data_IF_622851874433
#
_entry.id   IF_622851874433
#
_cell.length_a   1.000
_cell.length_b   1.000
_cell.length_c   1.000
_cell.angle_alpha   90.00
_cell.angle_beta   90.00
_cell.angle_gamma   90.00
#
_symmetry.space_group_name_H-M   'P 1'
#
loop_
_entity.id
_entity.type
_entity.pdbx_description
1 polymer ?
#
# COMPACT_ATOMS: atom_id res chain seq x y z
N UNK A 1 -25.04 -8.52 6.23
CA UNK A 1 -24.76 -7.72 6.85
C UNK A 1 -23.53 -7.34 6.29
N UNK A 2 -22.55 -6.47 5.60
CA UNK A 2 -21.29 -6.41 5.68
C UNK A 2 -20.42 -5.85 6.73
N UNK A 3 -19.55 -6.72 6.50
CA UNK A 3 -18.46 -6.64 8.21
C UNK A 3 -18.46 -5.35 7.85
N UNK A 4 -17.94 -4.79 9.30
CA UNK A 4 -17.54 -3.13 9.51
C UNK A 4 -16.05 -3.30 8.83
N UNK A 5 -15.66 -2.56 7.91
CA UNK A 5 -14.65 -2.11 8.01
C UNK A 5 -13.74 -2.07 9.41
N UNK A 6 -12.17 -2.90 9.45
CA UNK A 6 -11.25 -2.56 9.72
C UNK A 6 -11.31 -1.54 10.77
N UNK A 7 -11.73 -0.92 11.27
CA UNK A 7 -11.27 0.06 12.75
C UNK A 7 -9.64 0.00 13.11
N UNK A 8 -8.64 0.45 13.23
CA UNK A 8 -7.68 0.58 13.42
C UNK A 8 -6.97 1.76 14.61
N UNK A 9 -6.35 1.54 15.47
CA UNK A 9 -6.01 2.38 16.64
C UNK A 9 -5.32 3.71 15.69
N UNK A 10 -5.73 4.87 16.75
CA UNK A 10 -5.30 5.88 16.68
C UNK A 10 -4.43 7.16 16.62
N UNK A 11 -2.99 6.24 16.66
CA UNK A 11 -1.42 6.34 16.56
C UNK A 11 -0.76 6.02 15.44
N UNK A 12 0.13 7.24 15.04
CA UNK A 12 1.25 6.41 14.03
C UNK A 12 2.13 5.85 14.97
N UNK A 13 2.32 4.20 14.65
CA UNK A 13 3.49 3.82 14.94
C UNK A 13 5.02 4.47 14.25
N UNK A 14 5.35 4.57 15.55
CA UNK A 14 6.97 5.17 15.23
C UNK A 14 7.91 4.85 14.45
N UNK A 15 7.79 3.24 14.25
CA UNK A 15 8.56 2.20 13.38
C UNK A 15 7.33 1.88 12.24
N UNK A 16 6.14 2.04 11.96
CA UNK A 16 5.49 1.06 11.37
C UNK A 16 5.72 1.42 9.47
N UNK A 17 5.55 0.62 8.55
CA UNK A 17 5.23 0.98 7.56
C UNK A 17 3.63 1.21 7.08
N UNK A 18 2.56 1.12 8.16
CA UNK A 18 1.85 2.05 7.72
C UNK A 18 0.49 2.35 9.17
N UNK A 19 -0.58 3.07 8.89
CA UNK A 19 -1.22 4.04 9.62
C UNK A 19 -2.34 3.93 9.48
N UNK A 20 -3.21 4.63 9.92
CA UNK A 20 -4.43 4.51 9.64
C UNK A 20 -4.83 6.25 9.91
N UNK A 21 -6.08 7.17 9.67
CA UNK A 21 -6.34 8.28 9.38
C UNK A 21 -8.15 8.28 9.39
N UNK A 22 -8.73 8.52 9.87
CA UNK A 22 -9.88 7.48 9.94
C UNK A 22 -10.24 6.21 9.31
N UNK A 23 -11.09 6.32 7.74
CA UNK A 23 -11.18 5.11 7.08
C UNK A 23 -10.00 5.41 6.05
N UNK A 24 -8.93 6.06 5.99
CA UNK A 24 -7.40 6.12 4.99
C UNK A 24 -6.74 5.20 5.67
N UNK A 25 -6.29 4.65 5.30
CA UNK A 25 -4.74 3.74 4.94
C UNK A 25 -3.94 4.18 4.58
N UNK A 26 -3.11 4.54 5.46
CA UNK A 26 -1.65 5.43 5.21
C UNK A 26 -0.52 4.12 4.57
N UNK A 27 0.35 3.99 3.39
CA UNK A 27 1.27 3.00 3.64
C UNK A 27 2.56 3.55 3.13
N UNK A 28 3.63 3.68 3.54
CA UNK A 28 4.92 3.07 3.13
C UNK A 28 5.21 2.43 1.85
N UNK A 29 5.89 2.67 1.12
CA UNK A 29 6.15 1.62 0.18
C UNK A 29 7.30 2.11 -0.42
N UNK A 30 8.20 0.78 -0.44
CA UNK A 30 9.21 0.84 -1.28
C UNK A 30 8.79 0.28 -2.68
N UNK A 31 9.06 0.33 -3.62
CA UNK A 31 8.86 0.36 -4.95
C UNK A 31 10.24 -0.71 -5.58
N UNK A 32 9.47 -1.90 -6.15
CA UNK A 32 10.54 -2.47 -7.04
C UNK A 32 10.31 -2.76 -8.30
N UNK A 33 10.23 -1.81 -9.69
CA UNK A 33 10.17 -1.91 -10.75
C UNK A 33 10.86 -3.09 -11.60
N UNK A 34 10.10 -3.61 -12.55
CA UNK A 34 10.94 -4.30 -13.86
C UNK A 34 11.47 -5.96 -12.84
N UNK A 35 10.39 -6.09 -11.93
CA UNK A 35 10.44 -7.41 -11.22
C UNK A 35 9.72 -8.01 -12.26
N UNK A 36 10.05 -9.70 -11.70
CA UNK A 36 9.27 -11.05 -12.14
C UNK A 36 7.88 -10.85 -12.08
N UNK A 37 7.08 -10.56 -11.26
CA UNK A 37 6.09 -10.79 -11.25
C UNK A 37 5.47 -9.42 -10.03
N UNK A 38 4.45 -8.99 -10.30
CA UNK A 38 3.51 -8.22 -8.93
C UNK A 38 3.23 -8.93 -7.69
N UNK A 39 3.73 -8.55 -6.66
CA UNK A 39 3.52 -9.23 -5.26
C UNK A 39 4.02 -8.42 -4.41
N UNK A 40 3.08 -8.28 -3.24
CA UNK A 40 3.01 -7.76 -2.02
C UNK A 40 4.29 -8.53 -1.27
N UNK A 41 5.67 -7.91 -0.78
CA UNK A 41 6.59 -8.85 -0.35
C UNK A 41 6.46 -8.49 1.18
N UNK A 42 7.92 -8.45 2.20
CA UNK A 42 8.70 -8.52 2.89
C UNK A 42 8.60 -7.11 3.45
N UNK A 43 8.36 -6.68 4.95
CA UNK A 43 8.77 -5.36 5.36
C UNK A 43 10.41 -4.94 5.14
N UNK A 44 10.96 -4.02 4.63
CA UNK A 44 12.25 -3.45 5.00
C UNK A 44 12.18 -1.98 5.71
N UNK A 45 12.99 -1.52 6.68
CA UNK A 45 13.05 -0.81 7.46
C UNK A 45 11.27 -0.59 8.15
N UNK A 46 11.03 1.15 7.44
CA UNK A 46 9.44 1.55 7.79
C UNK A 46 8.85 1.00 6.38
N UNK A 47 8.88 0.62 5.33
CA UNK A 47 8.55 0.53 4.32
C UNK A 47 7.60 -1.05 3.94
N UNK A 48 6.90 -1.07 3.23
CA UNK A 48 5.96 -2.25 2.42
C UNK A 48 6.83 -2.17 1.06
N UNK A 49 7.79 -3.18 1.27
CA UNK A 49 8.40 -3.88 -0.30
C UNK A 49 7.01 -4.05 -1.40
N UNK A 50 6.93 -3.48 -2.51
CA UNK A 50 6.08 -3.78 -3.71
C UNK A 50 7.12 -4.45 -5.26
N UNK A 51 6.53 -5.14 -5.27
CA UNK A 51 7.31 -5.24 -6.50
C UNK A 51 6.25 -5.16 -7.49
N UNK A 52 6.57 -4.75 -8.70
CA UNK A 52 5.61 -4.64 -10.26
C UNK A 52 6.71 -5.32 -11.36
N UNK A 53 6.07 -5.93 -12.64
CA UNK A 53 6.65 -5.98 -13.64
C UNK A 53 7.00 -5.00 -14.31
N UNK A 54 6.20 -3.78 -14.56
CA UNK A 54 6.32 -2.49 -15.15
C UNK A 54 7.46 -2.16 -14.77
N UNK A 55 8.02 -1.37 -15.87
CA UNK A 55 9.30 -0.65 -16.30
C UNK A 55 9.39 0.86 -15.72
N UNK A 56 11.01 1.26 -14.96
CA UNK A 56 10.72 2.60 -14.28
C UNK A 56 10.31 3.49 -15.34
N UNK A 57 9.85 3.77 -16.34
CA UNK A 57 9.44 4.61 -17.37
C UNK A 57 8.59 5.65 -17.33
N UNK A 58 8.50 7.08 -16.99
CA UNK A 58 7.39 8.10 -16.96
C UNK A 58 6.10 7.67 -16.24
N UNK A 59 6.48 7.22 -15.10
CA UNK A 59 5.95 7.11 -13.94
C UNK A 59 4.73 5.80 -14.24
N UNK A 60 5.30 4.84 -15.09
CA UNK A 60 4.31 3.64 -15.36
C UNK A 60 4.48 2.28 -14.49
N UNK A 61 5.58 2.20 -13.74
CA UNK A 61 5.75 1.28 -12.63
C UNK A 61 4.90 2.01 -11.82
N UNK A 62 4.30 3.12 -11.31
CA UNK A 62 3.79 3.18 -10.45
C UNK A 62 2.38 3.42 -10.70
N UNK A 63 1.99 3.82 -11.88
CA UNK A 63 0.77 3.81 -12.44
C UNK A 63 0.06 2.08 -12.49
N UNK A 64 1.09 1.44 -12.72
CA UNK A 64 0.86 -0.41 -12.88
C UNK A 64 0.97 -0.39 -11.19
N UNK A 65 1.64 -0.34 -10.10
CA UNK A 65 1.19 -0.44 -8.46
C UNK A 65 0.28 0.02 -8.40
N UNK A 66 -0.03 1.10 -8.47
CA UNK A 66 -1.07 1.40 -7.86
C UNK A 66 -3.03 0.74 -8.71
N UNK A 67 -2.36 0.38 -9.73
CA UNK A 67 -3.78 -0.56 -10.35
C UNK A 67 -3.67 -1.85 -9.44
N UNK A 68 -2.21 -2.48 -9.12
CA UNK A 68 -2.08 -3.98 -8.85
C UNK A 68 -2.81 -3.89 -7.33
N UNK A 69 -2.39 -2.75 -6.32
CA UNK A 69 -2.83 -2.50 -5.24
C UNK A 69 -4.23 -2.30 -5.17
N UNK A 70 -4.51 -1.55 -5.94
CA UNK A 70 -6.19 -1.07 -6.03
C UNK A 70 -6.92 -3.20 -5.83
N UNK A 71 -6.64 -3.42 -6.16
CA UNK A 71 -6.99 -5.20 -7.00
C UNK A 71 -6.65 -5.86 -5.09
N UNK A 72 -5.30 -5.99 -4.80
CA UNK A 72 -5.19 -6.46 -3.46
C UNK A 72 -6.39 -5.85 -2.02
N UNK A 73 -5.84 -4.21 -2.27
CA UNK A 73 -7.25 -4.35 -0.76
C UNK A 73 -8.54 -3.69 -1.41
N UNK A 74 -8.88 -3.99 -2.48
CA UNK A 74 -10.33 -4.33 -3.13
C UNK A 74 -10.76 -2.79 -3.19
N UNK A 75 -10.29 -1.64 -2.96
CA UNK A 75 -10.73 -0.53 -3.67
C UNK A 75 -10.80 -0.13 -5.40
N UNK A 76 -11.18 0.73 -5.37
CA UNK A 76 -10.91 1.81 -7.16
C UNK A 76 -9.91 2.11 -7.35
N UNK A 77 -9.02 2.33 -8.08
CA UNK A 77 -7.57 3.00 -8.43
C UNK A 77 -7.72 4.62 -8.18
N UNK A 78 -9.20 4.92 -8.38
CA UNK A 78 -9.64 6.45 -7.48
C UNK A 78 -9.56 6.63 -6.32
N UNK A 79 -9.63 5.18 -5.25
CA UNK A 79 -9.29 6.03 -4.10
C UNK A 79 -7.88 5.47 -3.63
N UNK A 80 -6.81 5.42 -4.30
CA UNK A 80 -5.57 5.35 -4.15
C UNK A 80 -5.16 6.55 -4.78
N UNK A 81 -4.18 7.53 -3.25
CA UNK A 81 -3.75 8.61 -3.91
C UNK A 81 -2.41 8.62 -3.45
N UNK A 82 -1.41 8.69 -4.53
CA UNK A 82 0.16 9.05 -3.82
C UNK A 82 0.76 10.69 -3.87
N UNK A 83 1.09 10.35 -2.72
CA UNK A 83 1.52 11.84 -1.62
C UNK A 83 2.64 12.17 -2.26
N UNK A 84 3.52 11.19 -2.60
CA UNK A 84 5.03 11.71 -2.79
C UNK A 84 5.55 10.08 -3.85
N UNK A 85 6.24 10.63 -3.95
CA UNK A 85 7.39 9.88 -4.77
C UNK A 85 6.83 8.81 -5.90
N UNK A 86 5.42 9.64 -6.60
CA UNK A 86 5.26 9.03 -7.95
C UNK A 86 6.46 8.56 -9.14
N UNK A 87 8.23 9.23 -9.14
CA UNK A 87 8.98 9.02 -9.91
C UNK A 87 10.29 7.95 -9.18
N UNK A 88 9.98 8.04 -7.87
CA UNK A 88 10.89 7.51 -6.96
C UNK A 88 10.40 6.17 -6.51
N UNK A 89 11.36 4.88 -5.82
CA UNK A 89 11.24 3.80 -5.42
C UNK A 89 10.46 3.75 -3.95
N UNK A 90 10.68 5.23 -3.26
CA UNK A 90 10.48 5.21 -2.26
C UNK A 90 9.07 5.78 -2.48
N UNK A 91 7.52 6.00 -1.57
CA UNK A 91 6.48 6.20 -2.06
C UNK A 91 5.62 6.30 -0.45
N UNK A 92 4.66 7.01 -0.35
CA UNK A 92 3.21 7.48 0.44
C UNK A 92 2.58 7.32 -0.19
N UNK A 93 1.27 6.09 0.31
CA UNK A 93 0.21 6.35 -0.92
C UNK A 93 -0.93 5.66 0.70
N UNK A 94 -1.91 6.79 0.34
CA UNK A 94 -3.13 6.79 0.99
C UNK A 94 -4.51 5.95 0.27
N UNK A 95 -4.88 4.93 0.88
CA UNK A 95 -5.81 4.12 0.71
C UNK A 95 -7.41 4.46 1.06
N UNK A 96 -8.06 4.91 0.62
CA UNK A 96 -9.29 5.00 1.58
C UNK A 96 -10.68 4.08 1.62
N UNK A 97 -10.93 4.09 2.42
CA UNK A 97 -12.21 2.72 2.68
C UNK A 97 -11.68 1.13 2.40
N UNK A 98 -10.37 0.73 2.42
CA UNK A 98 -10.21 -0.72 2.01
C UNK A 98 -10.67 -1.49 2.50
N UNK A 99 -10.83 -2.44 1.60
CA UNK A 99 -11.97 -3.21 1.75
C UNK A 99 -11.77 -4.86 1.98
N UNK A 100 -10.15 -5.02 1.92
CA UNK A 100 -8.99 -6.03 1.86
C UNK A 100 -8.26 -5.69 2.54
N UNK A 101 -7.78 -6.16 3.59
CA UNK A 101 -6.50 -6.02 4.20
C UNK A 101 -5.33 -7.43 3.54
N UNK A 102 -3.96 -7.09 2.63
CA UNK A 102 -3.25 -8.52 2.86
C UNK A 102 -2.59 -9.12 4.09
N UNK A 103 -1.98 -10.06 4.09
CA UNK A 103 -2.08 -11.03 5.39
C UNK A 103 -1.02 -9.90 6.02
N UNK A 104 0.33 -9.59 5.54
CA UNK A 104 1.37 -8.87 5.98
C UNK A 104 0.93 -7.50 6.80
N UNK A 105 -0.38 -6.84 6.47
CA UNK A 105 -0.70 -5.90 7.69
C UNK A 105 -1.77 -6.98 8.33
N UNK A 106 -2.72 -7.77 8.36
CA UNK A 106 -3.61 -8.51 9.13
C UNK A 106 -2.91 -8.82 10.23
N UNK A 107 -1.33 -9.43 10.76
CA UNK A 107 -0.85 -9.96 11.43
C UNK A 107 -0.35 -8.83 12.06
N UNK A 108 -0.22 -7.73 11.96
CA UNK A 108 0.39 -6.93 12.93
C UNK A 108 -0.98 -6.08 13.31
N UNK A 109 -1.95 -5.97 13.51
CA UNK A 109 -3.23 -5.58 14.40
C UNK A 109 -3.44 -6.48 15.45
N UNK A 110 -2.92 -7.88 15.55
CA UNK A 110 -3.24 -8.63 16.68
C UNK A 110 -1.95 -8.86 17.86
N UNK A 111 -1.06 -7.70 17.53
CA UNK A 111 -0.48 -7.49 18.82
C UNK A 111 -0.10 -6.11 19.44
#
# INVERSE_FOLDING_TARGET
MKKPAPQPPAERPANGFYWWEDTTLVLNILGKPSARGDVIGKIKGHQLKVSVTAAPKLGRATDHMVRFLAGEFGVPVSAITVVFGRMNVNKQLRIEAPTRLPAVIQQLDLL
#
